data_IF_264194525438
#
_entry.id   IF_264194525438
#
_cell.length_a   1.000
_cell.length_b   1.000
_cell.length_c   1.000
_cell.angle_alpha   90.00
_cell.angle_beta   90.00
_cell.angle_gamma   90.00
#
_symmetry.space_group_name_H-M   'P 1'
#
loop_
_entity.id
_entity.type
_entity.pdbx_description
1 polymer ?
#
# COMPACT_ATOMS: atom_id res chain seq x y z
N UNK A 1 -13.08 7.48 0.33
CA UNK A 1 -11.68 7.15 0.39
C UNK A 1 -11.27 7.23 1.84
N UNK A 2 -9.71 6.60 2.02
CA UNK A 2 -9.00 7.55 3.32
C UNK A 2 -8.04 7.82 3.42
N UNK A 3 -7.82 8.65 4.53
CA UNK A 3 -6.53 9.41 4.41
C UNK A 3 -5.24 8.71 5.01
N UNK A 4 -4.28 8.53 4.15
CA UNK A 4 -3.33 7.80 4.25
C UNK A 4 -2.02 9.26 4.85
N UNK A 5 -2.36 10.12 4.89
CA UNK A 5 -1.10 11.14 5.36
C UNK A 5 -1.63 12.41 5.66
N UNK A 6 -1.36 13.10 6.24
CA UNK A 6 -1.59 14.72 6.24
C UNK A 6 -0.53 15.39 7.08
N UNK A 7 -0.23 16.74 7.03
CA UNK A 7 0.11 17.92 7.23
C UNK A 7 -0.34 18.73 7.67
N UNK A 8 -0.34 19.73 8.82
CA UNK A 8 -0.77 20.70 8.93
C UNK A 8 -2.49 20.47 9.62
N UNK A 9 -3.26 19.48 9.88
CA UNK A 9 -4.55 19.46 10.23
C UNK A 9 -4.46 19.35 11.61
N UNK A 10 -5.36 19.88 12.10
CA UNK A 10 -6.01 19.70 13.89
C UNK A 10 -5.58 18.27 14.01
N UNK A 11 -5.92 17.54 15.02
CA UNK A 11 -6.00 16.40 15.14
C UNK A 11 -7.82 15.85 15.41
N UNK A 12 -8.71 17.15 15.56
CA UNK A 12 -10.15 17.00 15.37
C UNK A 12 -10.63 16.57 13.73
N UNK A 13 -10.14 17.99 13.01
CA UNK A 13 -10.03 17.30 11.54
C UNK A 13 -9.71 16.01 10.97
N UNK A 14 -8.17 15.95 11.40
CA UNK A 14 -7.83 14.49 10.87
C UNK A 14 -8.34 13.30 11.37
N UNK A 15 -9.47 13.31 12.43
CA UNK A 15 -10.15 12.67 13.25
C UNK A 15 -11.45 12.64 11.95
N UNK A 16 -11.85 13.15 11.73
CA UNK A 16 -13.30 13.18 11.00
C UNK A 16 -13.06 13.29 9.51
N UNK A 17 -12.01 13.28 9.05
CA UNK A 17 -11.40 13.26 7.56
C UNK A 17 -10.71 12.13 7.72
N UNK A 18 -10.46 11.04 8.38
CA UNK A 18 -9.89 10.01 8.18
C UNK A 18 -10.68 8.48 7.40
N UNK A 19 -12.12 9.02 7.26
CA UNK A 19 -12.98 8.15 6.08
C UNK A 19 -13.72 9.44 5.62
N UNK A 20 -13.82 9.30 4.77
CA UNK A 20 -14.56 10.59 3.77
C UNK A 20 -15.27 9.69 2.66
N UNK A 21 -16.66 9.65 2.13
CA UNK A 21 -17.45 8.94 1.00
C UNK A 21 -16.80 9.61 -0.45
N UNK A 22 -16.99 8.63 -1.19
CA UNK A 22 -16.21 8.27 -2.36
C UNK A 22 -16.86 9.69 -3.22
N UNK A 23 -18.23 10.46 -2.88
CA UNK A 23 -19.06 10.70 -3.43
C UNK A 23 -19.19 12.16 -2.84
N UNK A 24 -18.26 12.49 -1.93
CA UNK A 24 -18.41 13.65 -0.83
C UNK A 24 -17.84 14.77 -2.09
N UNK A 25 -19.10 15.65 -2.23
CA UNK A 25 -18.23 16.89 -2.88
C UNK A 25 -17.40 16.89 -4.01
N UNK A 26 -16.39 17.92 -3.77
CA UNK A 26 -15.13 18.51 -4.89
C UNK A 26 -14.62 17.15 -4.48
N UNK A 27 -14.19 16.86 -3.38
CA UNK A 27 -13.51 15.71 -3.24
C UNK A 27 -13.23 14.16 -3.96
N UNK A 28 -15.18 13.80 -3.89
CA UNK A 28 -15.29 13.14 -5.02
C UNK A 28 -15.20 13.10 -6.26
N UNK A 29 -15.42 14.39 -6.78
CA UNK A 29 -15.40 14.92 -8.25
C UNK A 29 -14.16 14.34 -8.62
N UNK A 30 -13.22 14.78 -8.03
CA UNK A 30 -11.47 14.56 -7.91
C UNK A 30 -11.05 13.38 -7.78
N UNK A 31 -11.99 12.63 -7.18
CA UNK A 31 -11.08 10.86 -7.42
C UNK A 31 -12.11 10.46 -8.18
N UNK A 32 -12.84 11.14 -9.35
CA UNK A 32 -13.34 10.09 -10.55
C UNK A 32 -12.60 10.78 -11.98
N UNK A 33 -12.37 12.08 -11.59
CA UNK A 33 -11.81 12.72 -12.82
C UNK A 33 -10.59 13.39 -12.38
N UNK A 34 -9.70 13.66 -14.07
CA UNK A 34 -8.63 14.17 -13.42
C UNK A 34 -8.46 15.08 -13.95
N UNK A 35 -9.04 15.60 -12.69
CA UNK A 35 -9.10 17.36 -12.44
C UNK A 35 -8.55 17.93 -11.36
N UNK A 36 -8.19 19.63 -11.52
CA UNK A 36 -7.71 20.45 -9.99
C UNK A 36 -9.22 21.37 -9.82
N UNK A 37 -9.96 21.17 -8.67
CA UNK A 37 -10.99 21.70 -8.74
C UNK A 37 -10.81 22.58 -7.02
N UNK A 38 -11.00 23.82 -6.80
CA UNK A 38 -11.33 24.84 -6.17
C UNK A 38 -12.86 24.99 -5.54
N UNK A 39 -12.67 25.22 -4.21
CA UNK A 39 -13.83 25.43 -3.29
C UNK A 39 -13.53 26.44 -2.57
N UNK A 40 -14.12 27.95 -3.12
CA UNK A 40 -14.47 28.80 -1.87
C UNK A 40 -15.76 28.52 -1.59
N UNK A 41 -15.64 29.01 -0.07
CA UNK A 41 -16.94 28.22 1.31
C UNK A 41 -16.76 26.74 1.43
N UNK A 42 -16.33 26.30 2.17
CA UNK A 42 -16.40 24.95 2.50
C UNK A 42 -17.84 24.38 3.50
N UNK A 43 -18.73 25.38 3.48
CA UNK A 43 -19.87 25.00 4.20
C UNK A 43 -20.55 23.67 4.30
N UNK A 44 -20.20 22.79 3.28
CA UNK A 44 -20.71 22.02 2.74
C UNK A 44 -20.03 20.80 3.83
N UNK A 45 -18.50 20.78 3.51
CA UNK A 45 -17.53 19.92 4.44
C UNK A 45 -17.70 20.34 6.22
N UNK A 46 -18.16 21.39 6.08
CA UNK A 46 -18.65 21.82 7.37
C UNK A 46 -19.94 20.82 8.50
N UNK A 47 -19.95 20.60 7.43
CA UNK A 47 -21.62 20.06 8.10
C UNK A 47 -21.00 18.23 7.89
N UNK A 48 -19.94 17.87 7.57
CA UNK A 48 -19.67 16.63 7.76
C UNK A 48 -18.59 15.48 8.90
N UNK A 49 -19.71 17.28 10.41
CA UNK A 49 -18.34 17.03 11.45
C UNK A 49 -17.17 17.56 11.73
N UNK A 50 -16.51 18.68 11.19
CA UNK A 50 -15.57 19.44 10.95
C UNK A 50 -16.00 20.82 10.87
N UNK A 51 -17.23 21.95 11.08
CA UNK A 51 -17.96 22.74 12.27
C UNK A 51 -16.97 24.22 12.02
N UNK A 52 -16.04 23.45 12.97
CA UNK A 52 -15.23 24.53 13.57
C UNK A 52 -14.06 24.91 12.81
N UNK A 53 -13.45 24.05 12.43
CA UNK A 53 -12.28 24.20 11.25
C UNK A 53 -12.99 24.96 9.41
N UNK A 54 -13.92 23.84 9.24
CA UNK A 54 -14.34 24.06 7.90
C UNK A 54 -15.18 25.44 7.75
N UNK A 55 -15.78 25.93 8.80
CA UNK A 55 -17.02 26.97 8.73
C UNK A 55 -16.38 28.19 9.61
N UNK A 56 -15.23 28.06 10.28
CA UNK A 56 -14.40 29.57 10.94
C UNK A 56 -12.95 29.67 9.98
N UNK A 57 -12.14 28.42 10.25
CA UNK A 57 -10.87 28.71 10.14
C UNK A 57 -10.01 28.25 8.39
N UNK A 58 -10.64 27.93 7.92
CA UNK A 58 -10.42 27.01 6.50
C UNK A 58 -11.58 27.89 5.71
N UNK A 59 -11.44 29.10 4.62
CA UNK A 59 -11.74 29.60 3.59
C UNK A 59 -11.90 29.28 2.55
N UNK A 60 -10.80 28.13 1.71
CA UNK A 60 -10.63 27.71 0.47
C UNK A 60 -9.91 26.53 0.65
N UNK A 61 -10.30 25.62 -0.11
CA UNK A 61 -9.69 24.84 -0.63
C UNK A 61 -9.44 24.26 -2.04
N UNK A 62 -8.31 23.36 -2.11
CA UNK A 62 -8.39 22.94 -3.37
C UNK A 62 -8.11 21.17 -3.41
N UNK A 63 -8.36 20.79 -4.12
CA UNK A 63 -9.09 19.32 -4.23
C UNK A 63 -7.75 18.92 -5.62
N UNK A 64 -6.50 17.93 -5.73
CA UNK A 64 -5.90 17.65 -7.13
C UNK A 64 -6.00 16.32 -6.87
N UNK A 65 -5.94 15.67 -8.04
CA UNK A 65 -6.38 14.43 -8.95
C UNK A 65 -4.54 13.95 -8.74
N UNK A 66 -4.58 12.55 -8.32
CA UNK A 66 -3.15 11.86 -8.44
C UNK A 66 -3.75 11.00 -9.83
N UNK A 67 -3.84 11.21 -10.64
CA UNK A 67 -3.31 9.82 -11.94
C UNK A 67 -2.56 9.53 -11.81
N UNK A 68 -2.78 8.18 -12.34
CA UNK A 68 -1.35 7.36 -12.60
C UNK A 68 -2.23 6.50 -14.19
N UNK A 69 -1.74 6.51 -15.53
CA UNK A 69 -1.58 5.43 -16.40
C UNK A 69 -3.69 5.37 -16.26
N UNK A 70 -4.15 6.66 -16.60
CA UNK A 70 -5.43 6.79 -16.69
C UNK A 70 -6.54 5.94 -15.58
N UNK A 71 -5.62 6.25 -14.51
CA UNK A 71 -6.80 5.70 -13.19
C UNK A 71 -6.09 6.88 -12.19
N UNK A 72 -6.99 7.21 -11.40
CA UNK A 72 -7.03 7.76 -10.08
C UNK A 72 -6.45 7.27 -8.98
N UNK A 73 -4.69 7.28 -8.45
CA UNK A 73 -4.80 6.20 -7.12
C UNK A 73 -5.23 7.02 -5.67
N UNK A 74 -5.80 8.33 -6.34
CA UNK A 74 -6.18 9.42 -4.60
C UNK A 74 -6.20 10.97 -5.13
N UNK A 75 -6.03 11.64 -4.02
CA UNK A 75 -6.34 13.08 -4.02
C UNK A 75 -5.40 13.74 -3.09
N UNK A 76 -4.80 14.59 -3.57
CA UNK A 76 -4.00 16.24 -2.70
C UNK A 76 -5.15 17.05 -2.59
N UNK A 77 -5.41 16.78 -1.55
CA UNK A 77 -6.15 18.28 -0.53
C UNK A 77 -5.53 19.54 0.26
N UNK A 78 -5.71 20.82 -0.42
CA UNK A 78 -4.86 21.96 0.23
C UNK A 78 -5.84 22.49 0.94
N UNK A 79 -5.80 23.05 1.76
CA UNK A 79 -6.76 23.67 2.31
C UNK A 79 -6.30 25.02 2.97
N UNK A 80 -7.05 26.30 2.58
CA UNK A 80 -6.47 27.80 3.02
C UNK A 80 -7.14 28.85 4.31
N UNK A 81 -6.84 29.56 4.84
CA UNK A 81 -7.13 30.25 6.03
C UNK A 81 -7.87 31.02 5.05
N UNK A 82 -7.59 31.53 4.27
CA UNK A 82 -7.87 33.28 3.24
C UNK A 82 -8.26 32.31 1.64
N UNK A 83 -9.26 32.60 1.17
CA UNK A 83 -10.14 32.56 -0.53
C UNK A 83 -8.58 33.34 -1.30
N UNK A 84 -7.96 32.03 -1.38
CA UNK A 84 -6.77 32.05 -2.48
C UNK A 84 -7.12 31.95 -3.59
N UNK A 85 -7.08 33.11 -4.72
CA UNK A 85 -7.01 32.57 -6.17
C UNK A 85 -5.76 32.79 -6.41
N UNK A 86 -5.89 30.77 -6.88
CA UNK A 86 -4.19 30.57 -7.63
C UNK A 86 -4.53 30.71 -8.87
N UNK A 87 -3.02 31.59 -8.96
CA UNK A 87 -2.54 31.92 -10.62
C UNK A 87 -2.38 30.49 -10.85
N UNK A 88 -2.48 30.40 -12.56
CA UNK A 88 -2.94 28.96 -13.68
C UNK A 88 -1.03 28.52 -13.98
N UNK A 89 0.11 29.37 -13.55
CA UNK A 89 1.10 28.73 -13.75
C UNK A 89 0.94 28.08 -12.23
N UNK A 90 0.61 28.21 -10.78
CA UNK A 90 1.04 27.26 -9.69
C UNK A 90 -0.25 26.64 -9.65
N UNK A 91 -1.18 26.52 -11.00
CA UNK A 91 -2.04 25.38 -10.67
C UNK A 91 -1.97 24.42 -11.78
N UNK A 92 -0.91 24.87 -12.64
CA UNK A 92 0.23 23.97 -13.84
C UNK A 92 0.95 23.43 -12.79
N UNK A 93 1.68 24.11 -12.04
CA UNK A 93 3.07 23.16 -11.28
C UNK A 93 1.70 22.02 -10.10
N UNK A 94 0.81 22.69 -9.76
CA UNK A 94 0.37 21.45 -8.79
C UNK A 94 -0.33 20.50 -9.31
N UNK A 95 -0.55 20.46 -10.91
CA UNK A 95 -0.92 19.61 -11.49
C UNK A 95 0.44 18.43 -11.92
N UNK A 96 1.15 19.15 -12.38
CA UNK A 96 2.85 18.43 -12.41
C UNK A 96 2.78 17.63 -10.50
N UNK A 97 2.92 18.55 -9.44
CA UNK A 97 2.80 17.62 -8.36
C UNK A 97 2.17 16.55 -7.65
N UNK A 98 0.82 17.04 -8.88
CA UNK A 98 -0.32 15.54 -8.50
C UNK A 98 0.37 14.46 -9.08
N UNK A 99 0.82 14.61 -10.39
CA UNK A 99 1.00 13.50 -11.44
C UNK A 99 2.26 13.05 -10.41
N UNK A 100 3.33 13.53 -10.30
CA UNK A 100 4.55 13.21 -9.53
C UNK A 100 3.93 12.13 -7.97
N UNK A 101 3.34 12.43 -7.70
CA UNK A 101 2.78 12.09 -6.66
C UNK A 101 2.00 10.71 -6.92
N UNK A 102 1.25 10.91 -7.72
CA UNK A 102 0.92 9.28 -8.82
C UNK A 102 1.68 8.79 -8.71
N UNK A 103 2.40 8.86 -9.82
CA UNK A 103 3.72 8.15 -10.17
C UNK A 103 4.52 7.33 -8.75
N UNK A 104 5.16 8.12 -7.84
CA UNK A 104 5.69 7.53 -6.87
C UNK A 104 4.51 6.46 -5.76
N UNK A 105 3.09 6.58 -5.71
CA UNK A 105 1.92 5.84 -5.24
C UNK A 105 1.96 4.50 -6.06
N UNK A 106 2.28 5.01 -7.35
CA UNK A 106 2.17 3.47 -7.76
C UNK A 106 3.60 2.66 -7.69
N UNK A 107 4.73 3.23 -7.72
CA UNK A 107 5.72 2.88 -7.98
C UNK A 107 6.01 2.29 -6.42
N UNK A 108 5.72 2.44 -5.27
CA UNK A 108 5.28 2.46 -3.75
C UNK A 108 4.78 0.99 -3.80
N UNK A 109 3.36 1.04 -4.31
CA UNK A 109 2.64 -0.05 -4.50
C UNK A 109 3.34 -1.31 -5.29
N UNK A 110 3.60 -1.20 -6.73
CA UNK A 110 4.48 -1.84 -7.21
C UNK A 110 5.60 -3.00 -6.25
N UNK A 111 6.76 -1.91 -5.22
CA UNK A 111 7.52 -2.39 -4.43
C UNK A 111 7.52 -2.87 -3.63
N UNK A 112 6.14 -2.98 -3.05
CA UNK A 112 5.50 -3.26 -1.65
C UNK A 112 5.13 -5.12 -2.59
N UNK A 113 4.36 -5.17 -3.19
CA UNK A 113 3.93 -6.27 -4.13
C UNK A 113 4.91 -7.19 -4.71
N UNK A 114 6.15 -6.72 -5.07
CA UNK A 114 7.71 -7.40 -5.19
C UNK A 114 8.26 -7.69 -3.85
N UNK A 115 8.27 -7.51 -3.11
CA UNK A 115 8.51 -7.54 -2.03
C UNK A 115 8.17 -9.17 -1.32
N UNK A 116 6.60 -8.85 -1.49
CA UNK A 116 5.85 -9.90 -1.11
C UNK A 116 5.79 -11.00 -2.13
N UNK A 117 6.37 -10.93 -3.87
CA UNK A 117 6.47 -11.82 -4.31
C UNK A 117 8.25 -12.44 -4.18
N UNK A 118 8.88 -11.95 -3.18
CA UNK A 118 10.18 -12.55 -3.09
C UNK A 118 9.95 -12.95 -1.96
N UNK A 119 9.54 -12.65 -0.91
CA UNK A 119 9.41 -13.34 0.21
C UNK A 119 8.58 -14.89 0.16
N UNK A 120 7.84 -14.93 -0.87
CA UNK A 120 7.06 -15.76 -0.96
C UNK A 120 7.73 -16.97 -1.98
N UNK A 121 8.73 -16.68 -2.88
CA UNK A 121 9.13 -17.06 -3.41
C UNK A 121 10.73 -18.06 -2.63
N UNK A 122 11.38 -17.39 -1.63
CA UNK A 122 12.09 -17.67 -0.77
C UNK A 122 11.53 -18.92 0.37
N UNK A 123 9.81 -18.77 -0.17
CA UNK A 123 9.33 -19.83 1.30
C UNK A 123 9.46 -21.09 0.38
N UNK A 124 8.77 -20.77 -0.97
CA UNK A 124 8.69 -22.26 -1.84
C UNK A 124 10.14 -22.66 -2.16
N UNK A 125 11.39 -21.64 -1.68
CA UNK A 125 13.05 -23.07 -2.39
C UNK A 125 13.22 -23.52 -1.16
N UNK A 126 12.85 -22.87 0.37
CA UNK A 126 12.75 -23.48 1.73
C UNK A 126 12.18 -24.62 1.07
N UNK A 127 11.08 -24.60 0.98
CA UNK A 127 10.11 -26.32 1.06
C UNK A 127 10.53 -26.80 -0.04
N UNK A 128 11.25 -26.49 -1.59
CA UNK A 128 12.21 -27.22 -2.31
C UNK A 128 13.28 -28.16 -1.55
N UNK A 129 14.06 -27.33 -1.14
CA UNK A 129 15.28 -27.87 -0.25
C UNK A 129 15.38 -28.96 1.12
N UNK A 130 13.74 -28.73 2.07
CA UNK A 130 13.64 -29.46 2.34
C UNK A 130 13.00 -30.88 2.01
N UNK A 131 11.95 -30.91 1.05
CA UNK A 131 11.92 -31.75 0.62
C UNK A 131 12.48 -32.72 -0.50
N UNK A 132 13.62 -31.92 -0.91
CA UNK A 132 14.99 -32.58 -1.58
C UNK A 132 15.79 -33.21 -0.21
N UNK A 133 16.36 -32.74 0.38
CA UNK A 133 16.64 -33.47 1.41
C UNK A 133 16.11 -34.72 2.13
N UNK A 134 14.61 -34.50 2.63
CA UNK A 134 13.80 -35.40 3.17
C UNK A 134 14.17 -36.80 2.12
N UNK A 135 13.95 -36.29 0.80
CA UNK A 135 13.69 -37.68 0.02
C UNK A 135 15.09 -38.32 0.05
N UNK A 136 16.10 -37.76 -0.07
CA UNK A 136 17.30 -37.95 0.36
C UNK A 136 18.18 -38.68 1.73
N UNK A 137 17.22 -38.34 2.42
CA UNK A 137 17.13 -38.87 3.84
C UNK A 137 16.82 -40.54 3.68
N UNK A 138 15.69 -40.24 2.94
CA UNK A 138 14.69 -41.41 2.77
C UNK A 138 15.23 -42.66 2.04
N UNK A 139 15.38 -42.17 0.68
CA UNK A 139 16.85 -42.92 -0.03
C UNK A 139 17.69 -43.87 0.23
N UNK A 140 18.32 -42.83 1.61
CA UNK A 140 19.81 -43.49 1.91
C UNK A 140 19.31 -44.81 2.98
N UNK A 141 17.77 -44.49 3.30
CA UNK A 141 17.83 -45.12 4.97
C UNK A 141 17.25 -46.55 3.89
N UNK A 142 16.19 -46.54 3.24
CA UNK A 142 16.14 -47.58 2.61
C UNK A 142 16.83 -48.24 2.16
N UNK A 143 18.29 -47.96 1.38
CA UNK A 143 19.23 -48.51 0.70
C UNK A 143 20.12 -49.04 2.17
N UNK A 144 20.11 -48.76 3.42
CA UNK A 144 21.44 -48.91 4.14
C UNK A 144 20.41 -49.90 5.17
N UNK A 145 19.05 -49.89 5.67
CA UNK A 145 18.21 -50.77 6.13
C UNK A 145 17.77 -52.31 5.85
N UNK A 146 18.36 -52.54 4.69
CA UNK A 146 18.49 -54.10 4.24
C UNK A 146 19.64 -54.75 4.31
N UNK A 147 20.80 -53.61 4.23
CA UNK A 147 22.14 -54.40 4.90
C UNK A 147 22.60 -54.56 6.24
N UNK A 148 21.94 -53.85 7.00
CA UNK A 148 21.30 -53.26 8.42
C UNK A 148 21.17 -55.18 9.02
N UNK A 149 20.05 -55.16 8.22
CA UNK A 149 19.12 -56.22 8.57
C UNK A 149 19.97 -57.78 7.99
N UNK A 150 20.56 -58.07 7.03
CA UNK A 150 21.18 -59.24 6.76
C UNK A 150 22.38 -59.38 7.81
N UNK A 151 23.34 -58.48 8.31
CA UNK A 151 24.21 -58.03 9.47
C UNK A 151 23.59 -58.92 10.72
N UNK A 152 22.26 -58.35 10.97
CA UNK A 152 22.17 -59.02 11.96
C UNK A 152 21.68 -60.61 11.82
N UNK A 153 20.66 -60.82 10.65
CA UNK A 153 20.28 -62.02 11.08
C UNK A 153 21.82 -62.78 10.38
N UNK A 154 22.61 -62.73 9.77
CA UNK A 154 24.74 -63.09 9.88
C UNK A 154 24.94 -63.76 11.32
N UNK A 155 24.44 -62.66 12.91
CA UNK A 155 25.06 -62.63 14.05
C UNK A 155 26.32 -62.19 13.48
N UNK A 156 26.71 -61.60 12.82
CA UNK A 156 27.90 -60.93 12.39
C UNK A 156 28.15 -59.53 12.95
N UNK A 157 28.31 -59.36 14.02
CA UNK A 157 28.61 -57.91 14.45
C UNK A 157 29.25 -56.58 13.91
N UNK A 158 30.31 -57.52 12.98
CA UNK A 158 31.36 -56.79 12.40
C UNK A 158 31.11 -56.04 11.53
N UNK A 159 29.97 -56.46 10.62
CA UNK A 159 29.80 -55.98 9.36
C UNK A 159 28.63 -54.94 10.02
N UNK A 160 27.63 -54.94 10.95
CA UNK A 160 26.67 -53.78 10.80
C UNK A 160 26.58 -52.33 11.17
N UNK A 161 28.41 -51.88 11.33
CA UNK A 161 28.69 -50.39 11.56
C UNK A 161 29.89 -49.86 10.50
N UNK A 162 29.60 -50.34 9.28
CA UNK A 162 30.53 -49.60 8.30
C UNK A 162 29.22 -49.48 7.24
#
# INVERSE_FOLDING_TARGET
MRLVAQQGLPKQVAASERLVDRHCGICGSAASTDVLLGLDDLASCARHGSNLYFGTQCKSMLAISLPHNGEILGIYNLFFDSTSRIAPSVQTLLRLVGQLLGLSLHNARIERERLRLSVMKERQEMVNEVHDALAQTLAYARMRLPLLSDAIQAHDETQALK
#
